data_IF_548656601116
#
_entry.id   IF_548656601116
#
_cell.length_a   1.000
_cell.length_b   1.000
_cell.length_c   1.000
_cell.angle_alpha   90.00
_cell.angle_beta   90.00
_cell.angle_gamma   90.00
#
_symmetry.space_group_name_H-M   'P 1'
#
loop_
_entity.id
_entity.type
_entity.pdbx_description
1 polymer ?
#
# COMPACT_ATOMS: atom_id res chain seq x y z
N UNK A 1 -16.49 11.92 -5.76
CA UNK A 1 -16.21 10.64 -6.64
C UNK A 1 -16.32 9.11 -5.56
N UNK A 2 -15.63 9.36 -4.96
CA UNK A 2 -16.14 7.70 -3.75
C UNK A 2 -17.81 7.73 -2.95
N UNK A 3 -18.01 8.73 -2.30
CA UNK A 3 -19.71 8.88 -2.23
C UNK A 3 -20.61 8.79 -3.15
N UNK A 4 -20.22 9.84 -4.62
CA UNK A 4 -20.73 9.22 -5.72
C UNK A 4 -21.01 7.39 -6.37
N UNK A 5 -20.35 7.24 -5.68
CA UNK A 5 -20.26 5.67 -6.55
C UNK A 5 -20.68 5.15 -5.27
N UNK A 6 -20.87 5.20 -4.68
CA UNK A 6 -21.63 4.61 -3.07
C UNK A 6 -23.07 5.01 -3.28
N UNK A 7 -23.41 6.05 -3.74
CA UNK A 7 -24.31 6.17 -4.04
C UNK A 7 -25.43 5.36 -5.67
N UNK A 8 -24.61 5.71 -6.69
CA UNK A 8 -24.92 4.94 -7.71
C UNK A 8 -24.94 3.49 -7.39
N UNK A 9 -24.44 2.94 -7.01
CA UNK A 9 -24.52 1.28 -6.52
C UNK A 9 -25.90 1.18 -5.68
N UNK A 10 -25.87 1.66 -4.51
CA UNK A 10 -27.11 1.27 -3.95
C UNK A 10 -28.15 1.93 -4.72
N UNK A 11 -28.36 3.01 -5.06
CA UNK A 11 -29.38 3.48 -5.12
C UNK A 11 -30.17 3.13 -6.29
N UNK A 12 -29.05 2.85 -7.80
CA UNK A 12 -29.24 2.31 -8.94
C UNK A 12 -29.11 1.13 -9.38
N UNK A 13 -27.86 0.52 -8.69
CA UNK A 13 -28.11 -1.28 -9.10
C UNK A 13 -29.15 -1.91 -8.01
N UNK A 14 -29.12 -1.27 -6.86
CA UNK A 14 -29.26 -2.20 -6.02
C UNK A 14 -30.96 -2.33 -5.98
N UNK A 15 -31.48 -0.96 -5.64
CA UNK A 15 -32.61 -0.50 -5.82
C UNK A 15 -33.74 -0.52 -6.79
N UNK A 16 -33.08 0.42 -8.27
CA UNK A 16 -33.72 0.62 -9.05
C UNK A 16 -33.51 -1.01 -10.17
N UNK A 17 -32.68 -1.05 -10.58
CA UNK A 17 -31.93 -2.81 -11.44
C UNK A 17 -32.16 -3.83 -10.56
N UNK A 18 -32.09 -4.09 -9.27
CA UNK A 18 -32.14 -5.57 -8.60
C UNK A 18 -31.18 -6.61 -8.73
N UNK A 19 -29.93 -5.96 -9.59
CA UNK A 19 -28.97 -6.75 -10.08
C UNK A 19 -28.17 -7.23 -9.06
N UNK A 20 -27.68 -8.53 -9.04
CA UNK A 20 -26.56 -9.01 -7.92
C UNK A 20 -25.56 -8.34 -8.25
N UNK A 21 -24.79 -8.64 -6.97
CA UNK A 21 -23.04 -7.94 -7.37
C UNK A 21 -22.09 -8.14 -8.34
N UNK A 22 -22.25 -9.24 -9.03
CA UNK A 22 -21.56 -9.33 -10.11
C UNK A 22 -21.45 -8.72 -11.40
N UNK A 23 -22.96 -8.41 -11.94
CA UNK A 23 -23.11 -7.60 -12.86
C UNK A 23 -23.40 -6.23 -12.95
N UNK A 24 -23.35 -5.59 -11.80
CA UNK A 24 -23.16 -4.40 -11.31
C UNK A 24 -21.71 -4.07 -11.76
N UNK A 25 -20.42 -4.93 -11.49
CA UNK A 25 -18.77 -4.49 -11.52
C UNK A 25 -18.75 -4.08 -12.60
N UNK A 26 -19.41 -4.14 -13.89
CA UNK A 26 -18.91 -4.08 -15.21
C UNK A 26 -19.13 -2.34 -15.55
N UNK A 27 -20.46 -1.53 -15.29
CA UNK A 27 -21.25 -0.71 -15.01
C UNK A 27 -20.35 0.67 -14.51
N UNK A 28 -19.37 0.29 -13.26
CA UNK A 28 -18.67 1.05 -12.85
C UNK A 28 -17.28 1.22 -13.21
N UNK A 29 -17.03 0.60 -14.74
CA UNK A 29 -15.15 0.72 -15.07
C UNK A 29 -15.27 1.71 -15.61
N UNK A 30 -16.43 2.41 -16.53
CA UNK A 30 -16.04 4.21 -16.94
C UNK A 30 -16.13 4.90 -15.60
N UNK A 31 -16.73 4.55 -14.68
CA UNK A 31 -16.79 5.73 -13.85
C UNK A 31 -15.15 5.52 -13.42
N UNK A 32 -14.24 4.05 -12.96
CA UNK A 32 -13.07 4.23 -12.39
C UNK A 32 -12.38 4.65 -13.72
N UNK A 33 -12.17 4.43 -14.19
CA UNK A 33 -11.45 5.05 -15.72
C UNK A 33 -11.32 6.68 -15.41
N UNK A 34 -12.43 7.66 -15.46
CA UNK A 34 -12.25 8.89 -15.13
C UNK A 34 -11.96 9.09 -14.11
N UNK A 35 -11.95 8.40 -13.18
CA UNK A 35 -11.71 8.79 -11.06
C UNK A 35 -10.08 8.41 -11.66
N UNK A 36 -9.49 7.90 -12.37
CA UNK A 36 -7.47 7.37 -12.39
C UNK A 36 -7.26 8.38 -12.94
N UNK A 37 -8.21 9.20 -13.72
CA UNK A 37 -7.28 9.93 -14.90
C UNK A 37 -7.22 11.35 -14.08
N UNK A 38 -8.61 11.42 -13.25
CA UNK A 38 -8.07 12.62 -12.00
C UNK A 38 -7.19 12.19 -11.47
N UNK A 39 -7.34 11.29 -10.67
CA UNK A 39 -5.77 10.69 -9.53
C UNK A 39 -4.53 10.46 -10.15
N UNK A 40 -4.16 10.27 -11.26
CA UNK A 40 -3.11 10.02 -12.24
C UNK A 40 -2.78 11.72 -11.90
N UNK A 41 -3.75 12.66 -12.76
CA UNK A 41 -3.16 13.64 -13.04
C UNK A 41 -2.81 14.58 -11.64
N UNK A 42 -3.55 14.23 -10.34
CA UNK A 42 -3.50 15.09 -9.12
C UNK A 42 -1.87 14.44 -8.54
N UNK A 43 -1.54 13.45 -8.70
CA UNK A 43 -0.56 12.95 -8.91
C UNK A 43 0.74 13.25 -9.27
N UNK A 44 0.68 13.13 -10.35
CA UNK A 44 1.52 13.63 -11.39
C UNK A 44 1.47 15.24 -10.69
N UNK A 45 0.81 16.21 -10.54
CA UNK A 45 0.81 17.62 -9.69
C UNK A 45 1.21 17.69 -8.65
N UNK A 46 1.07 16.56 -7.75
CA UNK A 46 1.56 16.52 -6.47
C UNK A 46 3.30 16.39 -6.50
N UNK A 47 3.54 15.25 -7.50
CA UNK A 47 4.75 15.05 -7.66
C UNK A 47 5.46 16.03 -8.21
N UNK A 48 5.27 16.97 -9.12
CA UNK A 48 5.91 18.20 -9.61
C UNK A 48 6.32 19.36 -8.55
N UNK A 49 5.05 19.79 -7.64
CA UNK A 49 4.90 20.27 -6.60
C UNK A 49 6.47 19.90 -5.45
N UNK A 50 6.06 18.61 -5.17
CA UNK A 50 7.07 17.77 -4.45
C UNK A 50 9.02 18.39 -5.36
N UNK A 51 8.86 17.83 -6.30
CA UNK A 51 10.61 18.19 -6.87
C UNK A 51 10.84 19.72 -6.48
N UNK A 52 9.61 20.67 -6.90
CA UNK A 52 9.76 22.02 -6.10
C UNK A 52 10.26 22.37 -5.10
N UNK A 53 9.40 21.63 -4.17
CA UNK A 53 9.71 21.49 -2.97
C UNK A 53 10.81 21.51 -2.46
N UNK A 54 11.79 20.09 -3.11
CA UNK A 54 12.83 19.75 -2.59
C UNK A 54 13.67 20.26 -2.32
N UNK A 55 14.00 21.06 -3.58
CA UNK A 55 14.82 22.66 -4.17
C UNK A 55 15.54 23.64 -3.15
N UNK A 56 13.71 23.54 -2.67
CA UNK A 56 14.13 24.86 -1.65
C UNK A 56 14.45 23.93 -0.31
N UNK A 57 14.81 23.17 0.06
CA UNK A 57 15.36 22.30 0.98
C UNK A 57 14.20 21.65 1.98
N UNK A 58 14.28 20.34 2.46
CA UNK A 58 13.67 19.43 3.34
C UNK A 58 14.16 19.64 4.58
N UNK A 59 13.25 19.80 5.87
CA UNK A 59 13.65 19.33 7.07
C UNK A 59 13.79 17.99 7.20
N UNK A 60 15.90 17.32 7.35
CA UNK A 60 15.91 16.07 7.77
C UNK A 60 15.32 15.34 8.11
N UNK A 61 14.52 15.49 9.21
CA UNK A 61 13.77 14.68 9.30
C UNK A 61 12.41 14.02 8.44
N UNK A 62 11.85 14.65 7.66
CA UNK A 62 11.02 14.34 6.83
C UNK A 62 11.22 13.58 5.94
N UNK A 63 12.54 14.25 5.49
CA UNK A 63 13.07 13.19 4.17
C UNK A 63 13.89 12.00 4.32
N UNK A 64 14.07 11.63 5.50
CA UNK A 64 14.33 10.47 6.08
C UNK A 64 13.37 9.77 6.65
N UNK A 65 12.16 10.39 6.64
CA UNK A 65 10.54 9.32 6.90
C UNK A 65 10.47 9.15 5.64
N UNK A 66 10.76 9.83 4.32
CA UNK A 66 9.64 10.06 2.76
C UNK A 66 10.72 8.33 2.43
N UNK A 67 12.11 9.15 2.80
CA UNK A 67 13.28 7.94 1.83
C UNK A 67 12.89 6.20 2.54
N UNK A 68 12.54 6.32 3.83
CA UNK A 68 11.90 5.17 4.59
C UNK A 68 10.34 4.84 3.89
N UNK A 69 9.72 5.52 3.84
CA UNK A 69 8.51 4.90 3.34
C UNK A 69 8.59 4.42 2.28
N UNK A 70 9.14 4.97 1.14
CA UNK A 70 9.46 4.52 -0.08
C UNK A 70 10.05 3.52 -0.30
N UNK A 71 11.14 2.91 0.60
CA UNK A 71 11.76 1.85 0.72
C UNK A 71 10.91 0.64 1.07
N UNK A 72 9.65 1.11 1.74
CA UNK A 72 9.10 -0.46 2.56
C UNK A 72 7.64 0.00 1.83
N UNK A 73 7.30 0.88 0.93
CA UNK A 73 6.24 0.60 0.27
C UNK A 73 5.90 -0.30 -0.76
N UNK A 74 6.58 -0.93 -1.54
CA UNK A 74 6.22 -2.24 -1.82
C UNK A 74 5.89 -3.45 -1.18
N UNK A 75 6.73 -3.64 0.15
CA UNK A 75 6.39 -4.31 1.21
C UNK A 75 5.24 -4.26 1.77
N UNK A 76 4.44 -2.98 2.21
CA UNK A 76 3.29 -2.51 2.07
C UNK A 76 2.03 -2.78 1.23
N UNK A 77 2.16 -2.79 0.05
CA UNK A 77 1.45 -3.48 -1.32
C UNK A 77 0.91 -4.73 -0.95
N UNK A 78 2.52 -5.34 -0.94
CA UNK A 78 2.18 -7.00 -0.86
C UNK A 78 1.55 -7.30 0.33
N UNK A 79 1.97 -6.68 1.43
CA UNK A 79 1.01 -7.37 2.91
C UNK A 79 -0.60 -6.93 3.10
N UNK A 80 -0.83 -5.51 2.42
CA UNK A 80 -2.15 -4.78 2.60
C UNK A 80 -3.38 -5.92 2.76
N UNK A 81 -3.57 -7.56 2.27
CA UNK A 81 -4.45 -8.29 2.80
C UNK A 81 -4.15 -8.80 4.15
N UNK A 82 -3.18 -8.97 4.59
CA UNK A 82 -2.95 -8.85 5.98
C UNK A 82 -3.94 -7.94 6.79
N UNK A 83 -3.07 -6.72 6.36
CA UNK A 83 -3.95 -5.63 7.38
C UNK A 83 -5.35 -5.37 6.88
N UNK A 84 -6.05 -5.95 5.87
CA UNK A 84 -7.13 -5.99 5.84
C UNK A 84 -8.01 -7.15 6.49
N UNK A 85 -7.28 -8.40 6.65
CA UNK A 85 -8.33 -9.76 7.54
C UNK A 85 -7.49 -9.10 8.67
N UNK A 86 -6.48 -8.49 9.45
CA UNK A 86 -7.05 -7.91 10.65
C UNK A 86 -7.87 -7.05 11.13
N UNK A 87 -8.29 -6.22 10.32
CA UNK A 87 -9.13 -5.30 10.35
C UNK A 87 -10.67 -5.89 10.56
N UNK A 88 -10.76 -6.77 9.33
CA UNK A 88 -11.48 -7.57 9.38
C UNK A 88 -11.98 -8.48 10.70
N UNK A 89 -11.00 -9.16 10.93
CA UNK A 89 -11.29 -10.13 12.65
C UNK A 89 -11.38 -8.68 14.06
N UNK A 90 -10.92 -7.66 13.59
CA UNK A 90 -10.95 -6.62 14.52
C UNK A 90 -12.70 -6.32 14.47
N UNK A 91 -13.42 -6.00 13.61
CA UNK A 91 -14.75 -5.78 13.10
C UNK A 91 -15.88 -7.17 13.47
N UNK A 92 -15.46 -8.38 13.24
CA UNK A 92 -16.41 -9.17 13.61
C UNK A 92 -16.42 -9.15 15.21
N UNK A 93 -15.29 -9.22 16.11
CA UNK A 93 -15.47 -8.95 17.45
C UNK A 93 -16.57 -7.68 18.10
N UNK A 94 -16.53 -6.40 17.35
CA UNK A 94 -17.25 -5.43 17.73
C UNK A 94 -18.85 -5.43 16.22
N UNK A 95 -19.90 -5.63 17.28
CA UNK A 95 -21.23 -5.21 16.66
C UNK A 95 -21.41 -3.85 17.11
N UNK A 96 -20.52 -3.43 15.71
CA UNK A 96 -21.22 -1.41 15.71
C UNK A 96 -22.72 -1.19 14.31
N UNK A 97 -23.20 -0.45 14.67
CA UNK A 97 -24.15 -0.10 13.55
C UNK A 97 -23.59 0.55 12.08
N UNK A 98 -24.51 0.59 11.40
CA UNK A 98 -24.02 0.86 10.23
C UNK A 98 -23.74 2.04 10.10
N UNK A 99 -23.99 3.25 10.40
CA UNK A 99 -24.07 4.51 10.34
C UNK A 99 -22.63 4.68 10.96
N UNK A 100 -22.49 4.20 12.76
CA UNK A 100 -20.92 4.55 13.02
C UNK A 100 -19.44 3.66 11.90
N UNK A 101 -20.26 2.77 11.67
CA UNK A 101 -18.93 1.63 10.73
C UNK A 101 -18.78 2.86 9.23
N UNK A 102 -19.52 3.31 9.04
CA UNK A 102 -19.63 4.24 7.60
C UNK A 102 -18.82 5.44 8.20
N UNK A 103 -18.80 6.33 8.98
CA UNK A 103 -18.21 7.22 9.89
C UNK A 103 -16.43 6.65 10.15
N UNK A 104 -16.59 5.72 10.29
CA UNK A 104 -15.07 4.99 10.49
C UNK A 104 -14.47 3.89 9.67
N UNK A 105 -15.14 4.61 8.38
CA UNK A 105 -14.41 3.89 7.17
C UNK A 105 -12.62 4.82 7.06
N UNK A 106 -12.70 6.41 7.27
CA UNK A 106 -11.46 6.72 7.01
C UNK A 106 -10.58 6.32 8.56
N UNK A 107 -11.00 6.00 9.21
CA UNK A 107 -10.29 5.51 10.57
C UNK A 107 -9.88 4.25 9.95
N UNK A 108 -10.67 2.98 9.64
CA UNK A 108 -10.38 1.52 9.13
C UNK A 108 -9.46 1.59 7.91
N UNK A 109 -9.51 2.79 6.87
CA UNK A 109 -8.03 2.98 6.31
C UNK A 109 -6.87 3.15 6.76
N UNK A 110 -6.81 4.07 7.92
CA UNK A 110 -5.43 4.87 8.52
C UNK A 110 -4.85 3.59 9.67
N UNK A 111 -5.58 2.75 10.24
CA UNK A 111 -5.24 1.44 10.79
C UNK A 111 -4.56 0.34 9.55
N UNK A 112 -5.38 0.36 8.83
CA UNK A 112 -4.96 -0.95 7.73
C UNK A 112 -3.41 -0.53 7.31
N UNK A 113 -3.38 0.98 6.80
CA UNK A 113 -2.10 1.56 6.28
C UNK A 113 -0.98 1.38 7.90
N UNK A 114 -1.53 1.65 8.53
CA UNK A 114 -0.08 1.81 9.82
C UNK A 114 -0.02 0.19 10.04
N UNK A 115 -1.01 -0.69 9.69
CA UNK A 115 -0.71 -2.30 10.48
C UNK A 115 -0.10 -2.62 8.93
N UNK A 116 0.12 -2.36 8.13
CA UNK A 116 0.62 -3.03 6.70
C UNK A 116 2.33 -2.12 6.80
N UNK A 117 2.37 -0.83 7.42
CA UNK A 117 3.89 0.17 7.39
C UNK A 117 4.46 -0.99 8.52
N UNK A 118 3.59 -1.18 9.63
CA UNK A 118 4.44 -1.97 10.85
C UNK A 118 5.04 -3.62 10.41
N UNK A 119 4.50 -3.92 9.60
CA UNK A 119 4.67 -5.11 9.24
C UNK A 119 5.55 -5.26 8.29
N UNK A 120 5.52 -3.86 7.25
CA UNK A 120 6.53 -4.03 6.13
C UNK A 120 8.06 -3.31 6.73
N UNK A 121 8.02 -3.14 7.84
CA UNK A 121 9.27 -2.10 8.53
C UNK A 121 9.37 -3.05 8.99
N UNK A 122 9.02 -4.00 10.06
CA UNK A 122 9.11 -5.53 10.55
C UNK A 122 10.35 -6.18 9.68
N UNK A 123 9.69 -6.21 8.44
CA UNK A 123 10.24 -7.43 7.74
C UNK A 123 11.05 -6.40 6.95
N UNK A 124 11.66 -5.16 6.97
CA UNK A 124 12.72 -4.46 6.74
C UNK A 124 13.77 -4.75 7.94
N UNK A 125 13.80 -4.41 8.59
CA UNK A 125 14.34 -4.34 9.67
C UNK A 125 15.33 -5.27 10.45
N UNK A 126 14.45 -6.28 9.94
CA UNK A 126 14.76 -8.18 10.99
C UNK A 126 14.99 -8.48 9.96
N UNK A 127 16.46 -9.08 9.34
CA UNK A 127 17.00 -10.30 8.94
C UNK A 127 16.11 -12.00 9.22
N UNK A 128 15.95 -12.47 8.75
CA UNK A 128 16.03 -12.19 7.09
C UNK A 128 14.77 -12.23 6.17
N UNK A 129 14.12 -11.14 6.85
CA UNK A 129 12.40 -11.16 5.70
C UNK A 129 12.23 -10.38 5.10
N UNK A 130 13.82 -9.64 5.15
CA UNK A 130 13.75 -8.30 3.63
C UNK A 130 13.45 -9.01 2.72
N UNK A 131 14.04 -10.01 2.46
CA UNK A 131 13.29 -10.76 0.86
C UNK A 131 11.98 -10.49 0.70
N UNK A 132 11.03 -10.44 1.55
CA UNK A 132 9.29 -10.21 1.88
C UNK A 132 9.00 -9.39 1.21
N UNK A 133 10.12 -8.07 1.13
CA UNK A 133 10.17 -7.18 1.16
C UNK A 133 10.72 -6.19 -0.51
N UNK A 134 11.34 -7.51 -1.12
CA UNK A 134 11.59 -7.06 -2.19
C UNK A 134 13.34 -6.26 -2.01
N UNK A 135 13.96 -6.66 -1.10
CA UNK A 135 15.05 -6.41 -0.49
C UNK A 135 15.99 -7.54 -0.04
N UNK A 136 17.15 -8.27 -0.90
CA UNK A 136 17.58 -8.90 -0.46
C UNK A 136 18.92 -8.78 0.40
N UNK A 137 18.67 -8.88 1.78
CA UNK A 137 19.09 -8.36 3.29
C UNK A 137 19.73 -9.52 3.37
N UNK A 138 19.98 -11.08 2.81
CA UNK A 138 20.67 -11.99 3.23
C UNK A 138 21.76 -12.85 1.67
N UNK A 139 22.68 -12.51 1.70
CA UNK A 139 23.60 -13.46 1.20
C UNK A 139 24.68 -14.40 1.50
N UNK A 140 23.58 -15.50 1.39
CA UNK A 140 24.45 -16.41 2.34
C UNK A 140 25.43 -16.91 1.49
N UNK A 141 25.63 -16.86 0.33
CA UNK A 141 27.16 -17.36 -0.43
C UNK A 141 27.92 -16.62 -0.96
N UNK A 142 27.82 -15.45 -0.44
CA UNK A 142 28.68 -14.14 -0.96
C UNK A 142 30.07 -14.71 0.07
N UNK A 143 30.35 -15.24 0.86
CA UNK A 143 31.11 -15.34 2.02
C UNK A 143 31.84 -16.75 1.28
N UNK A 144 31.11 -17.59 0.35
CA UNK A 144 31.79 -18.91 -0.07
C UNK A 144 32.45 -18.45 -1.68
N UNK A 145 31.64 -17.66 -2.07
CA UNK A 145 32.38 -17.08 -3.32
C UNK A 145 33.25 -16.17 -3.58
N UNK A 146 33.50 -15.61 -2.17
CA UNK A 146 35.28 -14.93 -1.88
C UNK A 146 35.86 -15.33 -1.79
N UNK A 147 35.86 -16.56 -0.91
CA UNK A 147 36.81 -17.84 -0.44
C UNK A 147 37.56 -18.45 -1.54
N UNK A 148 35.86 -18.63 -2.91
CA UNK A 148 36.86 -19.86 -4.15
C UNK A 148 37.61 -18.71 -4.75
N UNK A 149 37.26 -17.59 -4.91
CA UNK A 149 38.01 -16.56 -5.71
C UNK A 149 39.41 -16.07 -5.54
N UNK A 150 39.55 -15.97 -4.06
CA UNK A 150 40.69 -16.02 -3.45
C UNK A 150 41.92 -17.23 -3.84
N UNK A 151 41.50 -18.62 -3.87
CA UNK A 151 42.58 -19.37 -3.75
C UNK A 151 42.62 -19.53 -5.11
N UNK A 152 41.95 -19.29 -6.20
CA UNK A 152 42.22 -19.45 -7.87
C UNK A 152 43.41 -18.34 -8.13
N UNK A 153 43.64 -17.29 -7.12
CA UNK A 153 44.72 -16.16 -7.62
C UNK A 153 46.10 -16.34 -6.95
N UNK A 154 46.60 -17.10 -6.24
CA UNK A 154 47.60 -17.83 -5.75
C UNK A 154 48.03 -18.83 -6.12
N UNK A 155 47.57 -19.31 -7.30
CA UNK A 155 48.35 -20.20 -8.12
C UNK A 155 48.76 -20.09 -9.40
N UNK A 156 49.36 -18.74 -9.63
CA UNK A 156 50.05 -17.99 -10.25
C UNK A 156 51.04 -17.13 -10.86
#
# INVERSE_FOLDING_TARGET
MAIGMLFYYRIWDQKILGMDGDSSLSLHQPYIACYDIVMLNLIFWLGKKYATFRQRGFPKWLENFINLAVKVSFGMYLNQTLGLLMLSWLLSVFSLPDWIMMMLIPFGWVLVIAISFMIAWFCYKVPPFGFLVGRPNWHPFRIVNERLFRSSTFER
#
